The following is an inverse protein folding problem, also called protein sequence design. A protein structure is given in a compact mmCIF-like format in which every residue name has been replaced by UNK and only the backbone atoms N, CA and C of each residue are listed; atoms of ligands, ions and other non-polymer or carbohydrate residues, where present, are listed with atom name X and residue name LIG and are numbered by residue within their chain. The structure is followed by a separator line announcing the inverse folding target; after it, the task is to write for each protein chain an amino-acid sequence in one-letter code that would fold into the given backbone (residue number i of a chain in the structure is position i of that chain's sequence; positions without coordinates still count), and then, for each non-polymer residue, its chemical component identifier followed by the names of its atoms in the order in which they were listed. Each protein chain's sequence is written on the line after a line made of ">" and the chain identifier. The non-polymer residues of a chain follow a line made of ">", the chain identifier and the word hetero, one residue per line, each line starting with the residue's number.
data_IF_863014596479
#
_entry.id   IF_863014596479
#
_cell.length_a   1.000
_cell.length_b   1.000
_cell.length_c   1.000
_cell.angle_alpha   90.00
_cell.angle_beta   90.00
_cell.angle_gamma   90.00
#
_symmetry.space_group_name_H-M   'P 1'
#
loop_
_entity.id
_entity.type
_entity.pdbx_description
1 polymer ?
#
# COMPACT_ATOMS: atom_id res chain seq x y z
N UNK A 1 -32.19 -30.08 22.98
CA UNK A 1 -32.20 -29.24 21.45
C UNK A 1 -33.22 -30.28 20.45
N UNK A 2 -33.55 -29.39 19.78
CA UNK A 2 -34.60 -30.66 18.86
C UNK A 2 -33.36 -31.61 18.15
N UNK A 3 -33.87 -32.69 17.89
CA UNK A 3 -33.00 -33.70 16.84
C UNK A 3 -32.98 -32.67 15.35
N UNK A 4 -32.07 -32.56 15.02
CA UNK A 4 -31.38 -32.09 13.35
C UNK A 4 -32.06 -33.31 12.56
N UNK A 5 -32.75 -33.31 11.51
CA UNK A 5 -33.23 -34.18 10.48
C UNK A 5 -31.35 -34.52 9.59
N UNK A 6 -32.24 -35.65 9.11
CA UNK A 6 -30.97 -36.48 8.00
C UNK A 6 -30.47 -35.23 6.76
N UNK A 7 -31.34 -34.68 6.03
CA UNK A 7 -31.11 -33.55 5.68
C UNK A 7 -30.12 -32.00 6.04
N UNK A 8 -31.04 -31.70 7.21
CA UNK A 8 -30.12 -30.68 7.82
C UNK A 8 -28.29 -31.06 7.91
N UNK A 9 -28.41 -32.50 8.47
CA UNK A 9 -27.10 -33.02 8.57
C UNK A 9 -26.25 -32.92 7.28
N UNK A 10 -27.45 -33.51 6.54
CA UNK A 10 -26.18 -33.42 5.21
C UNK A 10 -25.92 -32.37 4.38
N UNK A 11 -26.31 -31.19 4.91
CA UNK A 11 -26.34 -29.97 4.78
C UNK A 11 -24.79 -29.07 5.41
N UNK A 12 -25.28 -29.91 6.59
CA UNK A 12 -23.90 -29.20 7.39
C UNK A 12 -23.06 -29.58 6.64
N UNK A 13 -22.60 -31.09 6.47
CA UNK A 13 -21.56 -31.86 5.85
C UNK A 13 -20.74 -31.25 4.84
N UNK A 14 -21.59 -30.83 3.32
CA UNK A 14 -21.48 -30.05 2.44
C UNK A 14 -20.58 -29.25 2.78
N UNK A 15 -21.53 -28.09 3.61
CA UNK A 15 -20.74 -26.55 3.84
C UNK A 15 -19.50 -27.04 4.79
N UNK A 16 -19.06 -27.81 5.46
CA UNK A 16 -17.85 -28.25 6.27
C UNK A 16 -16.85 -29.07 5.56
N UNK A 17 -17.18 -29.49 4.04
CA UNK A 17 -16.27 -29.57 3.04
C UNK A 17 -15.97 -28.73 2.11
N UNK A 18 -16.79 -28.46 1.74
CA UNK A 18 -16.72 -27.04 1.35
C UNK A 18 -15.29 -25.86 1.81
N UNK A 19 -15.91 -25.63 3.70
CA UNK A 19 -14.99 -24.54 4.16
C UNK A 19 -13.37 -25.76 4.05
N UNK A 20 -13.07 -26.71 4.26
CA UNK A 20 -12.12 -27.56 3.88
C UNK A 20 -11.44 -27.39 2.92
N UNK A 21 -11.90 -27.33 1.79
CA UNK A 21 -11.55 -27.07 0.21
C UNK A 21 -10.96 -25.69 0.04
N UNK A 22 -11.16 -24.92 0.83
CA UNK A 22 -11.01 -23.31 0.72
C UNK A 22 -10.21 -22.67 1.62
N UNK A 23 -10.17 -23.67 2.62
CA UNK A 23 -9.38 -23.67 4.43
C UNK A 23 -7.49 -22.80 3.95
N UNK A 24 -7.35 -23.63 2.63
CA UNK A 24 -5.99 -23.70 2.35
C UNK A 24 -5.21 -22.11 2.20
N UNK A 25 -6.47 -21.46 1.16
CA UNK A 25 -6.58 -20.37 0.32
C UNK A 25 -6.74 -19.14 1.45
N UNK A 26 -7.10 -19.28 2.70
CA UNK A 26 -7.42 -18.78 3.58
C UNK A 26 -7.04 -18.38 4.65
N UNK A 27 -6.42 -17.04 4.91
CA UNK A 27 -5.90 -16.81 5.92
C UNK A 27 -7.18 -16.08 7.49
N UNK A 28 -8.27 -15.47 6.96
CA UNK A 28 -9.06 -15.41 7.76
C UNK A 28 -10.48 -15.72 6.85
N UNK A 29 -11.58 -15.79 7.81
CA UNK A 29 -12.80 -15.73 6.72
C UNK A 29 -14.17 -15.00 7.77
N UNK A 30 -15.02 -14.30 7.04
CA UNK A 30 -16.32 -13.72 7.92
C UNK A 30 -17.49 -14.72 7.88
N UNK A 31 -18.04 -14.53 9.06
CA UNK A 31 -19.37 -15.43 9.32
C UNK A 31 -20.26 -14.32 9.79
N UNK A 32 -21.10 -14.12 9.38
CA UNK A 32 -22.62 -13.73 9.57
C UNK A 32 -23.51 -14.40 10.70
N UNK A 33 -23.68 -13.68 12.23
CA UNK A 33 -24.03 -14.07 13.21
C UNK A 33 -25.72 -13.58 13.51
N UNK A 34 -26.67 -14.38 13.12
CA UNK A 34 -28.32 -13.97 13.01
C UNK A 34 -29.03 -14.35 14.84
N UNK A 35 -29.37 -13.00 14.91
CA UNK A 35 -29.90 -13.37 16.57
C UNK A 35 -31.21 -13.61 16.61
N UNK A 36 -32.39 -13.43 15.34
CA UNK A 36 -33.46 -14.48 15.08
C UNK A 36 -34.07 -14.55 14.13
N UNK A 37 -35.09 -14.71 13.89
CA UNK A 37 -35.13 -15.83 12.60
C UNK A 37 -35.47 -14.77 11.58
N UNK A 38 -36.00 -13.42 11.91
CA UNK A 38 -36.32 -12.18 11.18
C UNK A 38 -34.96 -11.41 10.41
N UNK A 39 -34.24 -11.61 11.42
CA UNK A 39 -32.70 -10.82 11.22
C UNK A 39 -32.24 -11.85 9.78
N UNK A 40 -32.27 -13.05 10.35
CA UNK A 40 -32.43 -14.08 9.06
C UNK A 40 -32.55 -13.68 7.33
N UNK A 41 -34.01 -13.93 7.85
CA UNK A 41 -34.57 -13.27 6.62
C UNK A 41 -34.83 -12.16 6.02
N UNK A 42 -34.42 -10.98 6.76
CA UNK A 42 -33.60 -9.74 6.58
C UNK A 42 -32.78 -9.48 5.60
N UNK A 43 -31.91 -10.15 6.24
CA UNK A 43 -30.62 -10.43 5.04
C UNK A 43 -30.44 -11.53 3.95
N UNK A 44 -31.04 -12.74 3.89
CA UNK A 44 -31.33 -13.83 3.22
C UNK A 44 -32.80 -14.24 3.07
N UNK A 45 -33.45 -13.46 2.49
CA UNK A 45 -35.05 -13.32 1.92
C UNK A 45 -35.19 -14.58 1.57
N UNK A 46 -36.62 -15.73 2.14
CA UNK A 46 -36.69 -16.82 2.42
C UNK A 46 -35.75 -17.97 3.37
N UNK A 47 -35.10 -17.64 3.53
CA UNK A 47 -34.44 -18.43 4.82
C UNK A 47 -34.81 -17.74 6.21
N UNK A 48 -35.22 -18.98 7.06
CA UNK A 48 -35.75 -18.88 8.05
C UNK A 48 -34.88 -19.58 9.10
N UNK A 49 -34.60 -21.32 8.68
CA UNK A 49 -34.27 -21.79 10.00
C UNK A 49 -32.67 -21.37 10.28
N UNK A 50 -32.79 -20.45 11.38
CA UNK A 50 -32.13 -19.88 12.49
C UNK A 50 -30.92 -20.93 12.90
N UNK A 51 -31.70 -21.85 12.92
CA UNK A 51 -30.86 -23.29 14.00
C UNK A 51 -30.13 -23.82 12.89
N UNK A 52 -30.44 -24.42 12.01
CA UNK A 52 -29.36 -24.23 10.60
C UNK A 52 -28.15 -23.79 10.32
N UNK A 53 -28.22 -22.46 10.13
CA UNK A 53 -27.65 -21.28 10.38
C UNK A 53 -26.56 -21.54 11.03
N UNK A 54 -27.08 -21.38 12.49
CA UNK A 54 -26.26 -21.48 13.54
C UNK A 54 -25.29 -22.35 13.89
N UNK A 55 -25.70 -24.24 13.63
CA UNK A 55 -25.09 -25.16 13.32
C UNK A 55 -24.52 -24.94 12.15
N UNK A 56 -24.54 -24.47 10.95
CA UNK A 56 -23.68 -24.38 9.63
C UNK A 56 -22.19 -23.51 10.31
N UNK A 57 -22.78 -22.24 10.79
CA UNK A 57 -21.98 -21.55 11.31
C UNK A 57 -20.46 -22.03 12.33
N UNK A 58 -21.32 -22.83 13.62
CA UNK A 58 -20.48 -23.47 14.57
C UNK A 58 -19.20 -24.86 13.51
N UNK A 59 -20.16 -25.51 12.91
CA UNK A 59 -19.42 -26.50 12.57
C UNK A 59 -18.36 -26.07 11.24
N UNK A 60 -18.80 -25.10 10.34
CA UNK A 60 -17.40 -24.49 9.64
C UNK A 60 -16.06 -23.55 10.58
N UNK A 61 -17.16 -22.83 11.44
CA UNK A 61 -16.17 -22.24 12.02
C UNK A 61 -14.60 -22.99 12.53
N UNK A 62 -15.68 -24.29 13.22
CA UNK A 62 -14.53 -25.39 13.99
C UNK A 62 -13.61 -25.68 12.91
N UNK A 63 -14.08 -26.38 11.94
CA UNK A 63 -13.08 -26.82 10.60
C UNK A 63 -11.61 -25.71 9.90
N UNK A 64 -12.50 -24.50 10.23
CA UNK A 64 -11.43 -23.32 9.28
C UNK A 64 -10.05 -23.15 10.38
N UNK A 65 -10.55 -23.46 11.83
CA UNK A 65 -9.74 -23.19 13.34
C UNK A 65 -8.69 -24.28 13.38
N UNK A 66 -9.39 -25.27 12.70
CA UNK A 66 -8.73 -26.38 12.90
C UNK A 66 -7.51 -26.41 11.40
N UNK A 67 -7.80 -26.01 10.82
CA UNK A 67 -6.69 -25.53 9.32
C UNK A 67 -5.77 -24.33 9.52
N UNK A 68 -6.24 -23.68 10.83
CA UNK A 68 -5.77 -22.46 10.86
C UNK A 68 -6.01 -21.16 10.55
N UNK A 69 -7.14 -21.11 9.90
CA UNK A 69 -7.76 -20.01 9.80
C UNK A 69 -8.58 -18.85 10.50
N UNK A 70 -8.23 -17.59 10.58
CA UNK A 70 -8.50 -16.83 11.82
C UNK A 70 -10.38 -16.70 11.01
N UNK A 71 -11.49 -17.15 11.89
CA UNK A 71 -12.26 -17.10 12.45
C UNK A 71 -13.16 -15.89 12.97
N UNK A 72 -13.44 -14.79 12.00
CA UNK A 72 -14.01 -13.55 12.20
C UNK A 72 -15.72 -13.46 12.46
N UNK A 73 -16.29 -12.79 13.33
CA UNK A 73 -17.69 -12.65 13.24
C UNK A 73 -18.37 -11.53 13.63
N UNK A 74 -19.57 -11.45 12.76
CA UNK A 74 -20.36 -10.10 12.46
C UNK A 74 -21.72 -10.34 13.42
N UNK A 75 -22.19 -9.21 14.28
CA UNK A 75 -23.27 -10.14 14.37
C UNK A 75 -24.31 -9.17 13.59
N UNK A 76 -25.16 -9.71 12.74
CA UNK A 76 -26.45 -9.08 12.33
C UNK A 76 -26.91 -7.65 12.77
N UNK A 77 -26.99 -6.62 12.25
CA UNK A 77 -27.67 -5.40 12.40
C UNK A 77 -28.57 -4.70 12.00
N UNK A 78 -30.03 -5.29 12.04
CA UNK A 78 -31.35 -4.83 10.91
C UNK A 78 -30.82 -3.31 10.75
N UNK A 79 -30.89 -1.89 11.65
CA UNK A 79 -30.49 -1.03 11.38
C UNK A 79 -29.54 -0.48 10.32
N UNK A 80 -28.09 -0.85 11.01
CA UNK A 80 -27.09 -0.56 10.16
C UNK A 80 -27.14 -1.02 8.78
N UNK A 81 -27.56 -2.49 8.48
CA UNK A 81 -27.70 -3.06 7.44
C UNK A 81 -28.83 -2.24 6.37
N UNK A 82 -30.03 -1.71 6.56
CA UNK A 82 -31.03 -1.00 6.15
C UNK A 82 -30.16 0.33 5.69
N UNK A 83 -29.76 1.16 6.90
CA UNK A 83 -28.49 2.36 6.09
C UNK A 83 -28.06 2.51 5.24
N UNK A 84 -27.63 1.10 5.23
CA UNK A 84 -26.01 0.89 4.14
C UNK A 84 -27.19 0.46 2.78
N UNK A 85 -28.02 -0.45 2.89
CA UNK A 85 -28.71 -0.83 1.50
C UNK A 85 -29.37 0.48 0.98
N UNK A 86 -29.34 1.87 1.62
CA UNK A 86 -30.52 2.79 1.52
C UNK A 86 -29.84 3.20 -0.54
N UNK A 87 -28.97 3.11 -0.65
CA UNK A 87 -28.83 4.05 -1.76
C UNK A 87 -28.35 2.68 -3.06
N UNK A 88 -28.38 1.13 -2.72
CA UNK A 88 -27.83 0.29 -3.03
C UNK A 88 -29.14 -0.28 -4.01
N UNK A 89 -28.48 -1.31 -4.59
CA UNK A 89 -29.55 -2.31 -5.62
C UNK A 89 -30.36 -3.40 -4.71
N UNK A 90 -31.37 -3.86 -4.20
CA UNK A 90 -31.47 -5.03 -3.58
C UNK A 90 -31.72 -6.46 -4.63
N UNK A 91 -30.39 -6.63 -4.12
CA UNK A 91 -29.55 -8.18 -4.81
C UNK A 91 -28.85 -8.60 -3.71
N UNK A 92 -28.98 -10.38 -4.00
CA UNK A 92 -28.47 -11.50 -2.98
C UNK A 92 -26.86 -10.78 -3.02
N UNK A 93 -26.17 -10.78 -3.95
CA UNK A 93 -24.12 -10.19 -3.95
C UNK A 93 -24.68 -8.86 -3.54
N UNK A 94 -25.02 -8.11 -3.40
CA UNK A 94 -25.15 -6.38 -2.54
C UNK A 94 -25.50 -7.21 -1.03
N UNK A 95 -26.30 -8.01 -0.65
CA UNK A 95 -26.52 -7.67 0.85
C UNK A 95 -25.52 -8.97 1.22
N UNK A 96 -24.86 -10.19 0.68
CA UNK A 96 -23.32 -10.52 0.99
C UNK A 96 -22.40 -9.68 1.75
N UNK A 97 -22.30 -8.40 0.50
CA UNK A 97 -21.16 -7.46 0.88
C UNK A 97 -21.24 -6.42 1.89
N UNK A 98 -22.12 -6.68 2.77
CA UNK A 98 -22.60 -5.99 3.88
C UNK A 98 -21.43 -6.62 5.37
N UNK A 99 -20.57 -5.79 5.68
CA UNK A 99 -19.90 -5.76 6.74
C UNK A 99 -19.94 -4.53 7.53
N UNK A 100 -20.02 -5.23 8.86
CA UNK A 100 -20.14 -4.26 10.03
C UNK A 100 -18.39 -4.46 10.84
N UNK A 101 -18.06 -2.88 9.95
CA UNK A 101 -16.66 -2.71 10.33
C UNK A 101 -16.51 -1.51 11.90
N UNK A 102 -17.32 -1.88 12.49
CA UNK A 102 -17.59 -1.52 14.18
C UNK A 102 -17.95 -2.16 15.11
N UNK A 103 -17.66 -3.80 14.60
CA UNK A 103 -18.43 -4.46 15.63
C UNK A 103 -18.17 -5.98 14.95
N UNK A 104 -17.36 -5.79 14.41
CA UNK A 104 -16.62 -7.48 14.51
C UNK A 104 -15.71 -8.19 15.57
N UNK A 105 -15.93 -9.07 15.72
CA UNK A 105 -15.76 -10.05 16.76
C UNK A 105 -14.62 -11.20 16.24
N UNK A 106 -13.55 -11.27 16.97
CA UNK A 106 -12.19 -12.08 17.00
C UNK A 106 -12.23 -13.10 18.27
N UNK A 107 -11.08 -13.91 18.17
CA UNK A 107 -10.37 -14.74 19.07
C UNK A 107 -12.11 -15.46 19.81
N UNK A 108 -11.20 -15.65 21.06
CA UNK A 108 -12.44 -15.83 22.27
C UNK A 108 -13.82 -15.33 22.30
N UNK A 109 -14.01 -14.12 21.90
CA UNK A 109 -15.38 -13.47 21.77
C UNK A 109 -15.98 -13.92 20.56
N UNK A 110 -15.58 -14.48 19.81
CA UNK A 110 -16.34 -14.93 18.03
C UNK A 110 -16.61 -16.15 18.81
N UNK A 111 -15.55 -16.86 19.26
CA UNK A 111 -16.17 -18.30 19.52
C UNK A 111 -16.98 -18.47 20.86
N UNK A 112 -17.04 -18.02 21.71
CA UNK A 112 -18.03 -17.70 22.82
C UNK A 112 -19.25 -17.41 21.82
N UNK A 113 -19.15 -16.43 21.01
CA UNK A 113 -20.69 -16.18 20.48
C UNK A 113 -21.11 -17.39 19.70
N UNK A 114 -20.17 -18.55 18.74
CA UNK A 114 -19.96 -19.34 18.26
C UNK A 114 -20.86 -20.39 19.00
N UNK A 115 -20.54 -20.58 20.42
CA UNK A 115 -20.53 -22.01 21.03
C UNK A 115 -19.44 -23.12 21.47
N UNK A 116 -18.01 -21.91 20.49
CA UNK A 116 -16.92 -23.21 20.75
C UNK A 116 -16.31 -22.92 21.59
N UNK A 117 -15.61 -24.07 22.58
CA UNK A 117 -14.75 -23.70 23.57
C UNK A 117 -13.11 -24.21 23.36
N UNK A 118 -12.01 -23.28 24.23
CA UNK A 118 -10.86 -23.61 23.83
C UNK A 118 -10.13 -23.97 23.16
N UNK A 119 -9.65 -22.59 22.16
CA UNK A 119 -8.86 -22.80 20.68
C UNK A 119 -7.55 -21.78 20.81
N UNK A 120 -7.64 -21.03 21.99
CA UNK A 120 -6.23 -19.83 22.31
C UNK A 120 -5.26 -21.03 22.48
N UNK A 121 -4.94 -21.49 21.92
CA UNK A 121 -3.41 -22.23 21.91
C UNK A 121 -2.10 -20.51 23.15
N UNK A 122 -1.73 -21.44 23.98
CA UNK A 122 -0.27 -19.75 24.42
C UNK A 122 0.49 -19.45 23.41
N UNK A 123 0.84 -18.56 23.57
CA UNK A 123 2.02 -17.76 22.62
C UNK A 123 3.17 -18.66 22.53
N UNK A 124 3.58 -19.13 21.49
CA UNK A 124 5.09 -19.69 21.11
C UNK A 124 6.46 -19.18 22.07
N UNK A 125 6.58 -19.80 23.15
CA UNK A 125 7.44 -19.14 24.13
C UNK A 125 8.86 -19.67 23.56
N UNK A 126 9.77 -18.71 23.11
CA UNK A 126 11.02 -18.39 22.66
C UNK A 126 11.94 -18.26 23.88
N UNK A 127 12.85 -19.82 23.71
CA UNK A 127 13.96 -19.69 24.65
C UNK A 127 14.78 -18.45 24.67
N UNK A 128 15.65 -18.52 26.16
CA UNK A 128 16.79 -17.28 25.99
C UNK A 128 17.91 -17.59 24.85
N UNK A 129 18.37 -18.70 24.30
CA UNK A 129 19.17 -18.69 23.64
C UNK A 129 18.54 -18.31 21.95
N UNK A 130 19.05 -17.39 21.46
CA UNK A 130 18.75 -17.47 20.36
C UNK A 130 19.10 -18.42 18.47
N UNK A 131 20.46 -18.63 18.85
CA UNK A 131 20.95 -19.86 18.22
C UNK A 131 19.84 -21.19 17.33
N UNK A 132 19.10 -21.62 18.15
CA UNK A 132 18.19 -22.83 17.62
C UNK A 132 17.00 -22.41 17.11
N UNK A 133 16.74 -21.21 17.32
CA UNK A 133 15.48 -20.63 16.65
C UNK A 133 15.54 -19.96 15.54
N UNK A 134 17.16 -18.96 15.89
CA UNK A 134 17.61 -18.75 14.09
C UNK A 134 17.81 -19.85 13.47
N UNK A 135 18.22 -21.06 13.19
CA UNK A 135 18.00 -21.85 12.75
C UNK A 135 17.00 -22.29 12.48
N UNK A 136 15.98 -22.77 12.88
CA UNK A 136 14.90 -23.11 12.41
C UNK A 136 13.85 -22.56 11.54
N UNK A 137 14.26 -20.88 11.94
CA UNK A 137 13.75 -19.85 11.06
C UNK A 137 14.31 -19.59 10.11
N UNK A 138 15.56 -20.11 9.67
CA UNK A 138 16.66 -19.86 8.22
C UNK A 138 15.85 -21.56 7.67
N UNK A 139 16.13 -22.88 8.40
CA UNK A 139 15.63 -23.54 7.77
C UNK A 139 14.10 -23.66 6.89
N UNK A 140 13.04 -22.63 7.55
CA UNK A 140 11.78 -22.45 7.41
C UNK A 140 11.91 -21.57 6.18
N UNK A 141 12.96 -20.34 6.18
CA UNK A 141 12.86 -19.72 4.85
C UNK A 141 12.96 -20.30 3.62
N UNK A 142 14.07 -21.51 3.77
CA UNK A 142 14.39 -21.98 2.50
C UNK A 142 13.38 -22.78 2.35
N UNK A 143 12.17 -23.44 2.92
CA UNK A 143 11.10 -23.83 2.42
C UNK A 143 10.29 -23.16 2.10
N UNK A 144 9.98 -22.73 0.48
CA UNK A 144 8.94 -21.83 -0.16
C UNK A 144 7.10 -22.32 0.27
N UNK A 145 7.05 -23.31 0.36
CA UNK A 145 5.65 -24.05 0.14
C UNK A 145 5.64 -24.02 1.59
N UNK A 146 6.00 -23.65 2.74
CA UNK A 146 5.70 -23.66 4.56
C UNK A 146 5.28 -21.89 4.85
N UNK A 147 4.30 -21.71 5.58
CA UNK A 147 3.61 -21.12 6.00
C UNK A 147 4.41 -20.64 7.59
N UNK A 148 5.08 -21.80 8.02
CA UNK A 148 6.05 -21.38 9.02
C UNK A 148 6.91 -20.48 9.21
N UNK A 149 7.54 -20.21 8.01
CA UNK A 149 8.14 -19.04 8.66
C UNK A 149 7.39 -17.32 8.44
N UNK A 150 6.72 -17.40 8.02
CA UNK A 150 6.10 -16.23 8.19
C UNK A 150 5.50 -16.02 9.81
N UNK A 151 4.68 -17.20 9.89
CA UNK A 151 4.32 -17.97 11.48
C UNK A 151 5.56 -17.65 12.02
N UNK A 152 6.38 -17.78 12.02
CA UNK A 152 7.68 -17.30 13.04
C UNK A 152 7.87 -16.20 13.10
N UNK A 153 8.00 -15.36 12.11
CA UNK A 153 8.59 -14.28 11.92
C UNK A 153 7.78 -13.46 12.77
N UNK A 154 6.07 -13.64 12.79
CA UNK A 154 5.41 -12.55 13.55
C UNK A 154 5.53 -13.12 15.23
N UNK A 155 5.65 -14.04 15.11
CA UNK A 155 5.67 -14.56 16.53
C UNK A 155 6.91 -13.84 17.36
N UNK A 156 8.08 -13.74 16.38
CA UNK A 156 9.09 -13.04 17.26
C UNK A 156 9.36 -11.50 17.21
N UNK A 157 8.27 -10.96 16.27
CA UNK A 157 8.15 -9.87 16.39
C UNK A 157 7.69 -9.08 17.46
N UNK A 158 6.10 -10.10 17.34
CA UNK A 158 5.45 -9.74 18.58
C UNK A 158 5.69 -10.40 20.40
N UNK A 159 7.17 -11.18 20.07
CA UNK A 159 7.47 -11.42 21.36
C UNK A 159 9.11 -10.32 21.58
N UNK A 160 9.00 -9.55 20.67
CA UNK A 160 10.31 -8.63 20.53
C UNK A 160 11.93 -9.35 20.57
N UNK A 161 11.56 -10.44 19.81
CA UNK A 161 13.18 -11.00 19.73
C UNK A 161 14.03 -10.94 18.58
N UNK A 162 14.27 -9.49 18.71
CA UNK A 162 14.79 -9.15 17.54
C UNK A 162 16.26 -9.33 17.35
N UNK A 163 16.59 -9.98 18.61
CA UNK A 163 18.62 -10.15 18.38
C UNK A 163 18.08 -11.69 17.75
N UNK A 164 16.98 -12.55 17.34
CA UNK A 164 17.24 -14.04 16.37
C UNK A 164 17.35 -13.23 15.17
N UNK A 165 16.33 -12.62 14.79
CA UNK A 165 16.12 -11.91 13.44
C UNK A 165 17.67 -11.59 13.15
N UNK A 166 18.26 -10.66 13.78
CA UNK A 166 19.82 -10.17 13.66
C UNK A 166 20.64 -11.69 13.41
N UNK A 167 20.47 -12.41 14.14
CA UNK A 167 21.35 -14.23 14.63
C UNK A 167 21.07 -14.68 12.49
N UNK A 168 20.18 -14.44 12.29
CA UNK A 168 19.37 -15.09 11.22
C UNK A 168 20.30 -14.23 9.46
N UNK A 169 20.43 -12.97 9.50
CA UNK A 169 20.70 -12.28 9.10
C UNK A 169 22.00 -12.45 8.88
N UNK A 170 23.21 -12.44 10.10
CA UNK A 170 24.13 -12.55 10.19
C UNK A 170 24.75 -13.89 9.53
N UNK A 171 23.64 -14.92 10.04
CA UNK A 171 24.25 -16.51 9.71
C UNK A 171 23.84 -16.52 7.98
N UNK A 172 23.09 -16.20 7.27
CA UNK A 172 22.77 -16.21 5.78
C UNK A 172 23.82 -15.25 5.25
N UNK A 173 24.24 -14.48 5.55
CA UNK A 173 25.33 -13.34 5.24
C UNK A 173 26.77 -14.22 5.01
N UNK A 174 26.84 -15.13 6.19
CA UNK A 174 28.18 -15.93 6.53
C UNK A 174 28.22 -17.46 5.35
N UNK A 175 27.29 -17.64 5.63
CA UNK A 175 26.81 -18.72 4.19
C UNK A 175 26.47 -18.33 2.88
N UNK A 176 25.80 -17.27 2.39
CA UNK A 176 25.30 -17.44 1.31
C UNK A 176 25.77 -15.96 0.55
N UNK A 177 26.04 -14.87 1.34
CA UNK A 177 26.58 -13.18 0.87
C UNK A 177 25.54 -12.22 1.42
N UNK A 178 25.97 -11.05 1.05
CA UNK A 178 25.38 -10.00 0.90
C UNK A 178 24.35 -9.81 0.55
N UNK A 179 23.82 -9.77 -0.96
CA UNK A 179 22.88 -9.89 -1.49
C UNK A 179 21.42 -11.24 -0.92
N UNK A 180 21.87 -12.36 -0.70
CA UNK A 180 21.30 -13.18 0.39
C UNK A 180 20.64 -12.37 1.72
N UNK A 181 21.82 -11.95 2.41
CA UNK A 181 21.19 -10.84 3.67
C UNK A 181 20.12 -10.24 3.44
N UNK A 182 20.56 -9.33 2.74
CA UNK A 182 19.39 -7.72 2.13
C UNK A 182 18.23 -8.34 1.78
N UNK A 183 18.22 -9.83 0.71
CA UNK A 183 16.98 -9.99 0.87
C UNK A 183 15.91 -10.67 1.91
N UNK A 184 16.62 -10.84 2.35
CA UNK A 184 16.41 -11.75 3.84
C UNK A 184 15.80 -10.58 5.23
N UNK A 185 16.93 -9.77 5.12
CA UNK A 185 15.66 -8.16 5.38
C UNK A 185 14.90 -7.30 5.00
N UNK A 186 14.59 -7.63 3.87
CA UNK A 186 13.66 -6.97 3.01
C UNK A 186 12.60 -7.78 3.49
N UNK A 187 12.35 -9.37 3.82
CA UNK A 187 11.03 -9.99 3.77
C UNK A 187 10.98 -9.48 5.08
N UNK A 188 12.00 -9.63 6.28
CA UNK A 188 11.26 -8.97 7.72
C UNK A 188 11.09 -8.02 7.95
N UNK A 189 11.08 -6.95 6.95
CA UNK A 189 10.89 -5.44 7.13
C UNK A 189 9.31 -4.98 6.48
N UNK A 190 9.12 -6.05 5.45
CA UNK A 190 7.75 -6.43 5.38
C UNK A 190 6.69 -7.32 6.35
N UNK A 191 7.08 -7.58 7.08
CA UNK A 191 6.92 -8.57 7.56
C UNK A 191 6.56 -7.63 9.13
N UNK A 192 7.40 -6.96 8.97
CA UNK A 192 7.59 -6.03 10.36
C UNK A 192 6.05 -4.54 10.30
N UNK A 193 5.98 -4.38 9.32
CA UNK A 193 5.26 -3.10 8.96
C UNK A 193 3.54 -3.60 8.35
N UNK A 194 3.50 -4.82 8.18
CA UNK A 194 2.28 -6.16 8.68
C UNK A 194 1.87 -7.08 9.63
N UNK A 195 0.60 -6.16 9.95
CA UNK A 195 0.42 -7.49 11.78
C UNK A 195 -1.19 -7.67 11.63
N UNK A 196 -1.15 -8.93 11.94
CA UNK A 196 -2.55 -9.03 12.74
C UNK A 196 -3.06 -8.59 13.96
N UNK A 197 -3.87 -7.38 13.62
CA UNK A 197 -4.11 -6.39 14.44
C UNK A 197 -5.27 -5.38 13.98
N UNK A 198 -6.15 -4.65 14.50
CA UNK A 198 -7.28 -3.99 14.65
C UNK A 198 -8.54 -4.38 14.06
N UNK A 199 -9.33 -4.02 13.21
CA UNK A 199 -10.33 -4.51 13.66
C UNK A 199 -10.93 -5.16 11.84
N UNK A 200 -10.30 -4.91 11.11
CA UNK A 200 -9.99 -5.73 9.92
C UNK A 200 -9.09 -6.78 10.02
N UNK A 201 -8.13 -7.00 11.16
CA UNK A 201 -7.55 -8.62 11.06
C UNK A 201 -6.23 -8.39 10.59
N UNK A 202 -6.26 -7.32 9.74
CA UNK A 202 -4.42 -7.25 8.45
C UNK A 202 -4.74 -5.54 8.63
N UNK A 203 -3.36 -5.22 9.63
CA UNK A 203 -2.98 -3.55 9.41
C UNK A 203 -1.46 -3.84 9.24
N UNK A 204 -1.54 -2.65 7.91
CA UNK A 204 0.19 -2.54 7.50
C UNK A 204 0.15 -0.53 7.70
N UNK A 205 1.65 -0.60 7.99
CA UNK A 205 2.10 0.56 7.91
C UNK A 205 2.32 1.09 6.52
N UNK A 206 1.70 2.24 6.19
CA UNK A 206 1.73 2.38 4.89
C UNK A 206 2.56 4.73 5.28
N UNK A 207 2.94 4.63 3.90
CA UNK A 207 3.29 5.80 3.56
C UNK A 207 3.18 6.94 2.57
N UNK A 208 2.29 7.98 2.74
CA UNK A 208 2.46 9.25 1.82
C UNK A 208 3.99 9.93 1.74
N UNK A 209 4.61 9.47 1.04
CA UNK A 209 5.94 10.59 0.39
C UNK A 209 4.68 12.05 -0.22
N UNK A 210 6.12 13.37 0.40
CA UNK A 210 5.21 14.45 -0.38
C UNK A 210 6.57 15.32 -0.95
N UNK A 211 6.79 15.29 -2.42
CA UNK A 211 7.77 16.19 -2.70
C UNK A 211 7.46 17.90 -2.26
N UNK A 212 7.97 18.26 -1.44
CA UNK A 212 7.58 20.17 -0.77
C UNK A 212 8.25 20.76 -1.66
N UNK A 213 7.93 21.87 -1.86
CA UNK A 213 8.16 23.17 -2.47
C UNK A 213 8.92 23.67 -1.32
N UNK A 214 9.80 24.58 -2.28
CA UNK A 214 10.19 25.88 -1.10
C UNK A 214 9.41 26.42 -0.29
N UNK A 215 9.33 26.34 1.09
CA UNK A 215 8.25 27.37 2.21
C UNK A 215 7.51 26.28 3.10
N UNK A 216 6.23 26.47 3.71
CA UNK A 216 5.47 25.56 5.09
C UNK A 216 5.06 24.44 4.09
N UNK A 217 5.45 23.47 4.22
CA UNK A 217 4.30 22.21 3.96
C UNK A 217 3.27 22.07 4.28
N UNK A 218 2.02 21.93 3.44
CA UNK A 218 0.80 21.71 3.55
C UNK A 218 0.41 21.15 5.02
N UNK A 219 -0.80 20.99 5.61
CA UNK A 219 -1.67 20.16 6.73
C UNK A 219 -1.27 19.07 6.29
N UNK A 220 -0.58 18.41 7.39
CA UNK A 220 -0.76 16.64 7.06
C UNK A 220 -2.24 16.21 7.07
N UNK A 221 -3.14 16.70 8.21
CA UNK A 221 -3.58 16.21 8.98
C UNK A 221 -5.02 16.29 7.49
N UNK A 222 -5.51 17.60 7.19
CA UNK A 222 -5.90 18.10 6.01
C UNK A 222 -5.82 17.33 4.39
N UNK A 223 -4.50 17.24 4.22
CA UNK A 223 -3.95 16.46 3.49
C UNK A 223 -3.99 14.93 3.11
N UNK A 224 -4.32 14.57 4.75
CA UNK A 224 -5.04 12.90 4.44
C UNK A 224 -6.29 12.66 4.23
N UNK A 225 -6.82 13.47 4.92
CA UNK A 225 -8.20 13.77 5.03
C UNK A 225 -9.23 13.95 3.45
N UNK A 226 -7.99 14.85 2.69
CA UNK A 226 -9.02 15.05 1.01
C UNK A 226 -8.45 13.77 0.52
N UNK A 227 -7.09 12.88 0.71
CA UNK A 227 -7.06 12.00 -0.14
C UNK A 227 -8.19 10.55 0.30
N UNK A 228 -8.85 10.65 1.51
CA UNK A 228 -9.77 9.39 2.20
C UNK A 228 -10.65 9.91 0.87
N UNK A 229 -11.34 11.66 1.09
CA UNK A 229 -12.14 12.16 0.61
C UNK A 229 -12.56 12.00 -0.77
N UNK A 230 -11.20 11.85 -1.07
CA UNK A 230 -11.18 12.00 -3.13
C UNK A 230 -11.97 11.03 -3.85
N UNK A 231 -12.17 9.64 -3.20
CA UNK A 231 -12.98 8.51 -3.49
C UNK A 231 -11.49 7.78 -4.30
N UNK A 232 -10.49 7.69 -4.20
CA UNK A 232 -9.29 7.14 -5.04
C UNK A 232 -8.94 6.35 -4.57
N UNK A 233 -8.99 5.78 -2.85
CA UNK A 233 -8.98 4.74 -2.40
C UNK A 233 -10.18 3.64 -2.93
N UNK A 234 -9.94 2.00 -2.70
CA UNK A 234 -10.68 1.23 -2.70
C UNK A 234 -11.74 1.08 -1.72
N UNK A 235 -12.63 0.76 -1.97
CA UNK A 235 -14.40 0.69 -0.87
C UNK A 235 -13.73 -0.45 0.17
N UNK A 236 -13.08 -1.46 0.19
CA UNK A 236 -12.70 -2.53 0.91
C UNK A 236 -11.20 -1.44 1.34
N UNK A 237 -10.54 -0.37 1.05
CA UNK A 237 -9.25 0.20 1.81
C UNK A 237 -9.78 0.97 2.74
N UNK A 238 -9.56 1.09 3.77
CA UNK A 238 -9.28 2.22 4.61
C UNK A 238 -8.27 2.54 5.41
N UNK A 239 -7.82 3.59 5.14
CA UNK A 239 -6.72 4.26 5.62
C UNK A 239 -6.65 5.54 6.58
N UNK A 240 -5.39 5.50 7.65
CA UNK A 240 -5.31 6.39 8.73
C UNK A 240 -4.25 7.15 8.70
N UNK A 241 -4.08 8.06 8.35
CA UNK A 241 -2.66 8.83 8.34
C UNK A 241 -2.32 9.44 9.70
N UNK A 242 -1.24 10.02 10.53
CA UNK A 242 -0.91 10.69 11.29
C UNK A 242 -0.71 12.10 10.82
N UNK A 243 -0.89 13.75 11.81
CA UNK A 243 -1.51 14.09 11.09
C UNK A 243 0.31 15.47 11.55
N UNK A 244 1.01 14.40 12.05
CA UNK A 244 2.41 15.43 11.35
C UNK A 244 3.32 14.94 10.59
N UNK A 245 3.90 15.70 9.95
CA UNK A 245 4.78 15.37 9.04
C UNK A 245 6.41 14.27 9.74
N UNK A 246 7.31 13.58 8.84
CA UNK A 246 8.34 12.50 9.43
C UNK A 246 9.39 12.70 8.35
N UNK A 247 10.35 12.95 8.51
CA UNK A 247 11.75 12.50 7.24
C UNK A 247 11.95 10.81 6.83
N UNK A 248 12.40 10.91 5.58
CA UNK A 248 12.97 9.61 5.22
C UNK A 248 13.75 9.16 6.16
N UNK A 249 14.81 9.87 6.32
CA UNK A 249 15.72 9.13 6.83
C UNK A 249 15.81 9.11 8.66
N UNK A 250 14.52 9.47 9.19
CA UNK A 250 13.72 8.88 9.93
C UNK A 250 13.34 7.23 10.10
N UNK A 251 12.64 7.09 8.91
CA UNK A 251 12.25 5.93 8.41
C UNK A 251 13.57 4.93 8.80
N UNK A 252 14.39 4.97 8.11
CA UNK A 252 15.67 4.43 7.70
C UNK A 252 16.71 3.73 9.01
N UNK A 253 16.76 4.87 10.03
CA UNK A 253 17.02 4.56 11.22
C UNK A 253 16.17 3.52 12.38
N UNK A 254 14.99 2.99 11.58
CA UNK A 254 14.15 2.34 12.73
C UNK A 254 14.48 0.80 12.16
N UNK A 255 14.68 0.16 13.44
CA UNK A 255 14.82 -1.53 13.83
C UNK A 255 13.31 -1.92 13.50
N UNK A 256 13.31 -3.71 12.89
CA UNK A 256 11.93 -3.75 13.01
C UNK A 256 11.27 -4.05 14.31
N UNK A 257 11.70 -3.61 15.36
CA UNK A 257 10.81 -4.06 16.50
C UNK A 257 10.23 -2.45 16.56
N UNK A 258 11.32 -1.39 15.92
CA UNK A 258 10.55 0.18 16.14
C UNK A 258 9.62 0.01 15.21
N UNK A 259 9.70 -0.24 13.87
CA UNK A 259 8.63 -0.39 13.17
C UNK A 259 7.14 -0.83 13.50
N UNK A 260 7.37 -2.24 14.27
CA UNK A 260 5.88 -3.31 14.91
C UNK A 260 5.57 -2.23 15.66
N UNK A 261 6.68 -1.37 16.99
CA UNK A 261 6.10 -0.59 17.82
C UNK A 261 4.83 0.53 16.93
N UNK A 262 5.86 1.29 16.27
CA UNK A 262 5.30 2.47 15.04
C UNK A 262 3.67 1.78 14.97
N UNK A 263 3.54 0.61 14.53
CA UNK A 263 2.31 0.15 13.89
C UNK A 263 1.68 -0.01 14.64
N UNK A 264 1.93 -0.66 16.16
CA UNK A 264 0.92 -1.29 17.06
C UNK A 264 0.17 0.46 17.37
N UNK A 265 1.38 1.69 17.64
CA UNK A 265 0.65 2.90 18.34
C UNK A 265 -0.20 3.14 17.38
N UNK A 266 0.12 3.23 15.88
CA UNK A 266 -0.70 3.91 14.97
C UNK A 266 -2.09 3.13 14.85
N UNK A 267 -2.34 1.89 15.46
CA UNK A 267 -3.42 0.87 15.60
C UNK A 267 -4.19 1.49 16.64
N UNK A 268 -3.74 1.84 17.57
CA UNK A 268 -4.26 2.33 19.03
C UNK A 268 -4.78 3.69 18.83
N UNK A 269 -4.26 4.85 17.67
CA UNK A 269 -4.44 6.36 17.39
C UNK A 269 -3.46 6.99 18.19
N UNK A 270 -1.99 6.19 18.62
CA UNK A 270 -1.77 7.15 19.12
C UNK A 270 0.03 7.68 18.45
N UNK A 271 0.14 8.68 18.62
CA UNK A 271 1.70 8.90 18.60
C UNK A 271 2.77 8.43 18.87
N UNK A 272 3.22 7.58 17.66
CA UNK A 272 4.47 6.67 18.18
C UNK A 272 5.90 7.27 18.43
N UNK A 273 6.96 7.00 19.37
CA UNK A 273 7.23 7.42 20.09
C UNK A 273 9.05 7.43 19.37
N UNK A 274 8.90 6.14 18.93
CA UNK A 274 9.74 5.66 18.21
C UNK A 274 10.25 6.71 16.62
N UNK A 275 8.87 7.13 15.84
CA UNK A 275 8.96 7.85 14.81
C UNK A 275 7.98 9.42 15.41
N UNK A 276 8.81 10.34 15.89
CA UNK A 276 8.45 11.91 16.05
C UNK A 276 8.16 12.82 14.96
N UNK A 277 7.18 13.39 15.28
CA UNK A 277 7.71 14.36 14.27
C UNK A 277 8.79 15.45 13.53
N UNK A 278 9.18 14.95 12.14
CA UNK A 278 10.38 15.81 12.09
C UNK A 278 10.34 17.51 11.82
N UNK A 279 10.86 18.17 11.78
CA UNK A 279 11.19 20.06 11.62
C UNK A 279 10.45 20.05 10.66
N UNK A 280 9.61 20.69 10.15
CA UNK A 280 9.34 20.79 8.90
C UNK A 280 10.40 21.89 8.06
N UNK A 281 11.19 22.27 9.11
CA UNK A 281 11.73 23.36 8.27
C UNK A 281 13.04 22.81 7.39
N UNK A 282 13.61 21.64 8.01
CA UNK A 282 14.16 20.43 7.98
C UNK A 282 14.19 19.54 6.45
N UNK A 283 12.75 19.40 6.42
CA UNK A 283 12.37 18.41 6.07
C UNK A 283 12.12 19.10 4.44
N UNK A 284 11.37 20.78 4.48
CA UNK A 284 11.25 21.56 3.40
C UNK A 284 13.08 21.58 2.71
N UNK A 285 14.09 21.88 3.20
CA UNK A 285 15.08 21.81 2.74
C UNK A 285 15.83 20.42 2.26
N UNK A 286 15.73 19.36 2.72
CA UNK A 286 15.92 17.84 2.20
C UNK A 286 14.69 17.48 0.92
N UNK A 287 13.67 18.78 0.64
CA UNK A 287 12.77 18.34 -0.72
C UNK A 287 11.41 16.77 -0.17
N UNK A 288 11.42 16.81 0.84
CA UNK A 288 10.58 15.90 1.19
C UNK A 288 9.99 15.65 2.77
N UNK A 289 8.66 15.99 3.09
CA UNK A 289 7.89 14.87 3.73
C UNK A 289 7.34 13.68 3.86
N UNK A 290 6.55 12.92 4.62
CA UNK A 290 6.40 11.68 5.00
C UNK A 290 4.91 11.98 6.12
N UNK A 291 4.10 11.64 5.15
CA UNK A 291 2.52 11.17 6.41
C UNK A 291 2.60 9.92 6.35
N UNK A 292 2.96 9.28 7.45
CA UNK A 292 3.08 7.98 8.08
C UNK A 292 1.10 7.19 8.61
N UNK A 293 1.12 6.30 8.38
CA UNK A 293 -0.33 5.98 8.63
C UNK A 293 -0.75 4.35 8.40
N UNK A 294 -1.86 3.83 8.52
CA UNK A 294 -2.17 2.35 8.73
C UNK A 294 -3.13 2.35 7.26
N UNK A 295 -2.66 1.35 6.57
CA UNK A 295 -4.13 0.85 5.93
C UNK A 295 -4.38 -0.41 6.55
N UNK A 296 -5.87 -0.67 6.18
CA UNK A 296 -6.91 -1.71 6.89
C UNK A 296 -7.64 -2.23 6.27
N UNK A 297 -7.18 -3.57 5.33
CA UNK A 297 -7.73 -3.97 4.32
C UNK A 297 -9.11 -4.88 4.65
N UNK A 298 -10.02 -4.21 4.12
CA UNK A 298 -11.39 -4.78 4.16
C UNK A 298 -12.10 -6.22 4.01
N UNK A 299 -11.13 -6.72 2.30
CA UNK A 299 -11.60 -7.94 1.41
C UNK A 299 -11.51 -8.63 2.01
N UNK A 300 -12.52 -9.30 3.63
CA UNK A 300 -12.12 -10.45 4.24
C UNK A 300 -13.30 -11.00 3.89
N UNK A 301 -13.10 -12.32 2.96
CA UNK A 301 -14.08 -13.29 2.41
C UNK A 301 -15.08 -13.89 3.43
N UNK A 302 -16.20 -13.72 2.99
CA UNK A 302 -17.45 -13.40 3.22
C UNK A 302 -18.07 -15.20 3.15
N UNK A 303 -18.15 -15.79 4.06
CA UNK A 303 -18.32 -17.40 3.85
C UNK A 303 -20.11 -17.36 3.41
N UNK A 304 -20.81 -16.49 3.60
CA UNK A 304 -22.37 -16.45 3.01
C UNK A 304 -22.11 -16.37 1.00
N UNK A 305 -21.13 -15.52 0.81
CA UNK A 305 -20.73 -14.97 -0.51
C UNK A 305 -20.08 -16.53 -0.88
N UNK A 306 -18.86 -16.99 -0.75
CA UNK A 306 -18.31 -18.36 -0.84
C UNK A 306 -19.38 -19.27 -1.15
N UNK A 307 -20.25 -19.46 -0.17
CA UNK A 307 -21.14 -20.29 -0.09
C UNK A 307 -22.16 -20.38 -1.81
N UNK A 308 -22.10 -19.32 -1.92
CA UNK A 308 -23.24 -18.64 -2.83
C UNK A 308 -22.64 -18.85 -4.47
N UNK A 309 -21.06 -18.62 -4.00
CA UNK A 309 -20.72 -18.56 -5.97
C UNK A 309 -20.26 -20.57 -5.78
N UNK A 310 -20.11 -20.84 -4.36
CA UNK A 310 -19.44 -22.57 -4.42
C UNK A 310 -18.18 -23.00 -4.71
N UNK A 311 -17.24 -21.54 -3.98
CA UNK A 311 -15.87 -21.67 -4.04
C UNK A 311 -15.45 -20.35 -3.54
N UNK A 312 -14.10 -19.90 -3.59
CA UNK A 312 -13.77 -18.74 -3.41
C UNK A 312 -13.13 -18.31 -4.69
N UNK A 313 -13.59 -16.66 -4.91
CA UNK A 313 -13.67 -15.89 -6.13
C UNK A 313 -12.27 -16.70 -6.78
N UNK A 314 -12.35 -16.61 -8.02
CA UNK A 314 -10.75 -16.54 -8.86
C UNK A 314 -10.23 -15.11 -8.27
N UNK A 315 -8.96 -15.51 -8.49
CA UNK A 315 -8.17 -14.13 -7.94
C UNK A 315 -8.53 -14.11 -9.59
N UNK A 316 -8.44 -12.65 -9.62
CA UNK A 316 -7.85 -11.64 -11.18
C UNK A 316 -6.21 -12.12 -11.36
N UNK A 317 -6.65 -12.45 -12.77
CA UNK A 317 -4.95 -12.31 -13.71
C UNK A 317 -4.54 -12.21 -13.66
N UNK A 318 -3.19 -12.09 -12.94
CA UNK A 318 -1.54 -11.05 -13.04
C UNK A 318 -1.80 -9.73 -14.26
N UNK A 319 -2.14 -10.15 -15.62
CA UNK A 319 -1.97 -9.63 -16.59
C UNK A 319 -3.96 -9.44 -16.90
N UNK A 320 -4.38 -8.77 -16.49
CA UNK A 320 -5.51 -8.16 -16.45
C UNK A 320 -6.08 -7.22 -16.86
N UNK A 321 -7.01 -6.59 -17.79
CA UNK A 321 -7.03 -5.47 -17.95
C UNK A 321 -7.52 -4.42 -16.77
N UNK A 322 -6.84 -2.91 -16.80
CA UNK A 322 -7.07 -2.67 -15.82
C UNK A 322 -9.12 -2.60 -15.53
N UNK A 323 -9.46 -2.66 -14.87
CA UNK A 323 -11.02 -2.44 -15.12
C UNK A 323 -11.72 -0.94 -15.00
N UNK A 324 -12.23 -0.97 -15.57
CA UNK A 324 -13.36 0.60 -15.62
C UNK A 324 -13.59 1.37 -13.93
N UNK A 325 -13.63 0.37 -13.01
CA UNK A 325 -13.13 1.17 -11.41
C UNK A 325 -12.10 1.34 -11.19
N UNK A 326 -10.99 0.07 -11.37
CA UNK A 326 -9.34 0.69 -11.56
C UNK A 326 -9.17 2.18 -11.85
N UNK A 327 -9.74 2.30 -13.31
CA UNK A 327 -9.34 3.88 -13.68
C UNK A 327 -9.60 4.35 -14.04
N UNK A 328 -11.02 4.55 -13.00
CA UNK A 328 -11.63 5.66 -12.64
C UNK A 328 -11.06 6.18 -11.49
N UNK A 329 -10.38 5.24 -10.03
CA UNK A 329 -9.52 5.26 -9.22
C UNK A 329 -8.34 5.74 -9.37
N UNK A 330 -7.77 5.23 -10.72
CA UNK A 330 -6.58 5.98 -11.25
C UNK A 330 -6.91 7.72 -11.36
N UNK A 331 -7.83 7.83 -12.28
CA UNK A 331 -8.10 9.14 -12.59
C UNK A 331 -8.67 10.57 -11.41
N UNK A 332 -9.12 9.52 -10.18
CA UNK A 332 -9.90 10.85 -9.28
C UNK A 332 -8.06 10.76 -8.12
N UNK A 333 -7.13 9.86 -7.94
CA UNK A 333 -6.11 10.34 -7.36
C UNK A 333 -4.88 11.11 -8.33
N UNK A 334 -5.28 10.91 -9.54
CA UNK A 334 -4.26 12.19 -9.96
C UNK A 334 -4.98 13.42 -10.11
N UNK A 335 -6.17 13.59 -10.04
CA UNK A 335 -7.10 14.81 -10.04
C UNK A 335 -6.89 15.39 -8.76
N UNK A 336 -6.93 14.32 -7.43
CA UNK A 336 -6.35 14.82 -6.19
C UNK A 336 -4.95 15.24 -6.51
N UNK A 337 -4.14 14.89 -6.76
CA UNK A 337 -2.61 15.26 -6.90
C UNK A 337 -2.95 16.91 -7.80
N UNK A 338 -3.33 17.04 -8.80
CA UNK A 338 -3.34 18.19 -9.82
C UNK A 338 -4.01 18.80 -8.43
N UNK A 339 -4.54 19.00 -8.05
CA UNK A 339 -5.13 20.13 -6.66
C UNK A 339 -4.30 20.25 -5.59
N UNK A 340 -4.25 19.38 -5.10
CA UNK A 340 -2.91 19.27 -3.93
C UNK A 340 -1.71 20.47 -4.58
N UNK A 341 -1.51 20.41 -5.75
CA UNK A 341 0.05 20.97 -6.83
C UNK A 341 -0.51 22.24 -7.10
N UNK A 342 -1.72 22.76 -7.31
CA UNK A 342 -2.28 23.75 -7.60
C UNK A 342 -2.18 24.59 -6.28
N UNK A 343 -3.11 24.11 -5.05
CA UNK A 343 -3.41 24.53 -3.78
C UNK A 343 -1.93 24.89 -2.91
N UNK A 344 -1.30 23.93 -2.87
CA UNK A 344 -0.07 24.33 -2.08
C UNK A 344 1.27 24.49 -2.51
N UNK A 345 1.00 24.90 -4.47
CA UNK A 345 2.21 26.18 -4.91
C UNK A 345 3.07 25.16 -5.24
N UNK A 346 3.14 23.86 -5.43
CA UNK A 346 3.94 23.28 -5.91
C UNK A 346 4.63 21.80 -5.04
N UNK A 347 3.79 21.80 -4.34
CA UNK A 347 3.62 20.20 -3.39
C UNK A 347 3.71 19.17 -4.23
N UNK A 348 4.00 17.70 -4.05
CA UNK A 348 3.70 16.74 -5.30
C UNK A 348 3.68 15.54 -4.54
N UNK A 349 2.15 15.25 -3.77
CA UNK A 349 2.15 14.05 -3.62
C UNK A 349 2.66 12.59 -4.39
N UNK A 350 3.02 11.60 -3.88
CA UNK A 350 3.33 10.73 -4.44
C UNK A 350 2.35 9.39 -4.14
N UNK A 351 2.81 8.12 -4.64
CA UNK A 351 1.66 7.18 -4.40
C UNK A 351 1.46 6.53 -2.48
N UNK A 352 0.35 6.08 -2.38
CA UNK A 352 0.63 6.14 -1.22
C UNK A 352 1.17 4.28 -1.18
N UNK A 353 2.47 4.12 -0.87
CA UNK A 353 3.49 2.72 -0.51
C UNK A 353 3.25 2.04 0.61
N UNK A 354 3.65 1.14 0.64
CA UNK A 354 4.23 0.08 2.19
C UNK A 354 5.18 0.96 2.61
N UNK A 355 5.27 0.77 3.86
CA UNK A 355 6.33 1.88 4.41
C UNK A 355 7.74 0.83 3.80
N UNK A 356 8.13 0.28 3.38
CA UNK A 356 9.16 -0.39 2.91
C UNK A 356 9.61 0.26 1.64
N UNK A 357 8.70 0.32 0.92
CA UNK A 357 8.62 1.09 -0.40
C UNK A 357 8.87 2.46 -0.61
N UNK A 358 9.32 3.20 0.29
CA UNK A 358 9.62 4.39 0.43
C UNK A 358 10.29 5.14 -0.16
N UNK A 359 11.74 4.33 -0.15
CA UNK A 359 12.95 4.20 -0.93
C UNK A 359 12.47 4.47 -2.43
N UNK A 360 12.24 3.26 -2.80
CA UNK A 360 11.96 2.62 -4.08
C UNK A 360 11.11 4.21 -4.95
N UNK A 361 10.29 4.51 -3.96
CA UNK A 361 9.05 5.05 -4.80
C UNK A 361 9.73 6.70 -4.97
N UNK A 362 10.60 7.14 -3.89
CA UNK A 362 11.23 8.97 -3.68
C UNK A 362 12.42 8.50 -4.71
N UNK A 363 12.95 7.43 -4.69
CA UNK A 363 14.14 7.49 -5.96
C UNK A 363 13.78 7.36 -7.20
N UNK A 364 12.16 6.98 -7.85
CA UNK A 364 11.74 6.76 -8.54
C UNK A 364 11.48 8.28 -9.31
N UNK A 365 10.57 9.09 -8.47
CA UNK A 365 10.45 10.47 -8.66
C UNK A 365 11.54 11.02 -9.16
N UNK A 366 12.56 10.85 -8.41
CA UNK A 366 13.87 11.60 -8.56
C UNK A 366 15.02 11.26 -9.81
N UNK A 367 14.47 10.10 -10.69
CA UNK A 367 14.69 9.55 -11.42
C UNK A 367 13.92 10.42 -12.65
N UNK A 368 12.85 10.33 -12.38
CA UNK A 368 12.08 11.15 -13.63
C UNK A 368 12.14 12.59 -13.52
N UNK A 369 12.33 13.01 -12.27
CA UNK A 369 12.41 14.66 -12.04
C UNK A 369 14.03 14.77 -13.19
N UNK A 370 14.76 13.87 -12.77
CA UNK A 370 15.88 13.74 -13.14
C UNK A 370 16.36 13.72 -14.64
N UNK A 371 15.36 13.25 -15.40
CA UNK A 371 15.24 12.71 -17.00
C UNK A 371 14.66 13.92 -16.98
N UNK A 372 13.95 14.47 -16.96
CA UNK A 372 13.12 15.98 -17.51
C UNK A 372 13.88 16.97 -17.52
N UNK A 373 14.72 17.18 -16.23
CA UNK A 373 15.93 18.35 -16.45
C UNK A 373 17.22 17.99 -17.15
N UNK A 374 17.44 16.75 -17.02
CA UNK A 374 18.46 16.59 -18.05
C UNK A 374 18.93 16.96 -19.24
N UNK A 375 17.22 17.10 -19.90
CA UNK A 375 17.24 17.81 -21.33
C UNK A 375 17.98 19.65 -21.19
N UNK A 376 17.49 19.89 -20.18
CA UNK A 376 17.39 21.24 -20.15
C UNK A 376 19.25 21.38 -20.00
N UNK A 377 19.45 20.88 -18.69
CA UNK A 377 21.24 20.90 -18.47
C UNK A 377 22.27 20.55 -19.68
N UNK A 378 21.61 19.42 -20.38
CA UNK A 378 22.77 18.97 -21.71
C UNK A 378 22.55 20.58 -22.20
N UNK A 379 21.51 20.80 -22.92
CA UNK A 379 21.38 22.46 -23.54
C UNK A 379 21.78 23.40 -22.46
N UNK A 380 22.25 23.01 -21.27
CA UNK A 380 22.96 24.45 -20.81
C UNK A 380 24.72 24.14 -21.25
N UNK A 381 24.76 22.79 -20.93
CA UNK A 381 26.15 22.49 -20.78
C UNK A 381 26.71 22.70 -22.57
N UNK A 382 26.04 22.09 -23.75
CA UNK A 382 26.22 22.57 -24.69
C UNK A 382 26.35 23.99 -25.05
N UNK A 383 25.42 25.18 -24.91
CA UNK A 383 25.58 26.50 -24.67
C UNK A 383 27.62 26.96 -23.80
N UNK A 384 27.46 26.56 -22.72
CA UNK A 384 28.87 26.81 -22.13
C UNK A 384 29.81 26.16 -22.88
N UNK A 385 29.75 24.60 -23.11
CA UNK A 385 31.40 24.40 -24.45
C UNK A 385 31.43 25.75 -25.40
N UNK A 386 30.79 26.02 -26.28
CA UNK A 386 30.50 26.92 -27.44
C UNK A 386 30.96 27.89 -26.94
N UNK A 387 30.63 28.53 -25.69
CA UNK A 387 30.85 30.18 -24.88
C UNK A 387 32.05 30.07 -25.18
N UNK A 388 32.86 28.77 -24.33
CA UNK A 388 34.21 28.50 -24.55
C UNK A 388 34.92 28.42 -25.73
N UNK A 389 34.59 27.91 -26.81
CA UNK A 389 35.31 28.16 -27.51
C UNK A 389 35.03 29.06 -28.57
N UNK A 390 33.64 30.43 -28.40
CA UNK A 390 33.90 31.48 -28.85
C UNK A 390 35.15 32.52 -28.40
N UNK A 391 35.94 32.16 -28.08
CA UNK A 391 37.33 32.75 -27.70
C UNK A 391 37.15 34.20 -26.95
N UNK A 392 36.04 34.54 -25.86
CA UNK A 392 35.55 35.92 -25.24
C UNK A 392 34.65 36.76 -26.77
N UNK A 393 34.10 35.67 -27.66
CA UNK A 393 32.67 36.28 -28.63
C UNK A 393 31.54 36.20 -27.66
N UNK A 394 30.56 36.70 -27.69
CA UNK A 394 29.35 36.58 -27.44
C UNK A 394 28.93 35.72 -28.22
N UNK A 395 27.71 34.33 -27.41
CA UNK A 395 26.74 33.61 -28.24
C UNK A 395 25.38 34.04 -27.98
N UNK A 396 25.07 33.49 -29.32
CA UNK A 396 23.76 33.66 -29.43
C UNK A 396 23.56 32.19 -30.69
N UNK A 397 21.76 32.42 -30.10
CA UNK A 397 21.14 30.28 -30.15
C UNK A 397 20.17 30.84 -31.27
N UNK A 398 19.99 30.10 -32.78
CA UNK A 398 19.05 29.55 -33.53
C UNK A 398 18.30 28.56 -33.22
N UNK A 399 16.95 28.88 -32.43
CA UNK A 399 16.32 27.33 -31.84
C UNK A 399 15.11 27.17 -33.64
N UNK A 400 15.21 25.93 -33.95
CA UNK A 400 14.37 25.32 -34.88
C UNK A 400 14.07 24.44 -34.60
N UNK A 401 12.21 24.04 -34.71
CA UNK A 401 11.75 22.99 -34.72
C UNK A 401 11.17 21.82 -35.82
N UNK A 402 11.60 21.03 -35.68
CA UNK A 402 11.42 20.23 -36.77
C UNK A 402 10.44 18.71 -36.12
N UNK A 403 9.58 18.95 -36.57
CA UNK A 403 8.40 18.17 -36.52
C UNK A 403 7.83 18.57 -34.59
N UNK A 404 8.65 17.24 -34.17
CA UNK A 404 8.41 17.35 -32.71
C UNK A 404 9.86 17.27 -31.74
N UNK A 405 10.54 16.93 -32.20
CA UNK A 405 12.01 17.81 -32.33
C UNK A 405 12.69 19.18 -32.45
N UNK A 406 13.93 19.50 -31.29
CA UNK A 406 14.16 20.66 -30.96
C UNK A 406 15.81 20.98 -31.73
N UNK A 407 15.93 21.56 -32.76
CA UNK A 407 17.16 21.84 -33.44
C UNK A 407 17.89 22.86 -32.26
N UNK A 408 18.91 23.09 -31.75
CA UNK A 408 19.79 24.70 -31.76
C UNK A 408 20.68 24.75 -32.01
N UNK A 409 21.46 25.88 -32.85
CA UNK A 409 22.36 26.06 -33.70
C UNK A 409 23.03 27.60 -33.44
N UNK A 410 24.10 27.29 -32.55
CA UNK A 410 24.77 28.25 -31.92
C UNK A 410 26.03 29.27 -32.88
N UNK A 411 25.86 30.54 -32.92
CA UNK A 411 26.67 31.28 -33.29
C UNK A 411 27.30 32.39 -32.30
N UNK A 412 28.22 32.75 -33.04
CA UNK A 412 29.37 33.98 -32.59
C UNK A 412 27.85 35.33 -32.66
N UNK A 413 28.02 36.30 -32.12
CA UNK A 413 27.23 37.72 -33.24
C UNK A 413 28.11 37.83 -34.29
N UNK A 414 28.80 37.80 -34.64
CA UNK A 414 29.77 38.43 -35.83
C UNK A 414 29.32 37.19 -36.99
N UNK A 415 28.49 36.38 -36.74
CA UNK A 415 28.05 35.18 -37.59
C UNK A 415 28.85 33.76 -37.69
N UNK A 416 30.21 33.71 -36.95
CA UNK A 416 30.25 32.41 -37.21
C UNK A 416 29.49 31.12 -36.35
N UNK A 417 29.64 29.87 -37.31
CA UNK A 417 28.57 29.03 -36.54
C UNK A 417 30.18 28.24 -35.57
N UNK A 418 29.14 27.74 -34.29
CA UNK A 418 30.17 27.07 -33.44
C UNK A 418 29.74 25.49 -33.83
N UNK A 419 28.56 25.48 -33.07
CA UNK A 419 27.98 23.62 -32.89
C UNK A 419 26.54 23.93 -33.15
N UNK A 420 26.08 22.71 -33.32
CA UNK A 420 24.86 22.18 -33.25
C UNK A 420 23.99 21.56 -32.88
N UNK A 421 22.94 21.06 -31.86
CA UNK A 421 22.50 20.30 -31.45
C UNK A 421 21.08 19.81 -31.51
N UNK A 422 20.69 18.28 -31.72
CA UNK A 422 19.52 18.41 -31.85
C UNK A 422 18.53 17.20 -30.89
N UNK A 423 17.30 17.75 -30.63
CA UNK A 423 17.50 16.98 -29.35
C UNK A 423 15.87 16.23 -29.71
N UNK A 424 15.83 15.12 -29.58
CA UNK A 424 14.42 13.82 -29.92
C UNK A 424 13.07 14.75 -28.41
N UNK A 425 11.90 14.82 -28.54
CA UNK A 425 10.90 14.68 -28.00
C UNK A 425 10.93 13.96 -26.66
N UNK A 426 11.41 13.27 -26.56
CA UNK A 426 11.84 12.15 -25.56
C UNK A 426 12.79 12.51 -24.53
N UNK A 427 13.48 13.71 -24.96
CA UNK A 427 14.50 14.35 -23.95
C UNK A 427 14.38 15.21 -23.87
N UNK A 428 13.13 15.96 -24.12
CA UNK A 428 12.96 17.40 -23.75
C UNK A 428 12.04 17.86 -22.58
N UNK A 429 12.42 18.67 -21.27
CA UNK A 429 11.69 18.87 -20.44
C UNK A 429 10.16 19.80 -20.39
N UNK A 430 9.94 19.87 -21.27
CA UNK A 430 8.77 20.36 -22.12
C UNK A 430 8.17 20.62 -23.86
N UNK A 431 7.36 20.93 -24.46
CA UNK A 431 7.45 20.23 -26.11
C UNK A 431 7.63 21.76 -26.32
N UNK A 432 8.31 21.22 -27.84
CA UNK A 432 9.83 21.69 -28.50
C UNK A 432 9.25 23.17 -28.64
N UNK A 433 7.67 23.34 -29.02
CA UNK A 433 7.73 24.94 -29.14
C UNK A 433 7.37 25.46 -28.21
N UNK A 434 7.90 25.32 -26.73
CA UNK A 434 7.57 26.02 -25.22
C UNK A 434 9.45 26.42 -25.00
N UNK A 435 10.36 25.32 -25.76
CA UNK A 435 11.61 25.19 -25.32
C UNK A 435 12.33 26.62 -25.42
N UNK A 436 12.07 27.69 -26.59
CA UNK A 436 12.67 28.83 -27.17
C UNK A 436 12.53 30.20 -25.64
N UNK A 437 11.47 29.75 -25.32
CA UNK A 437 11.05 30.60 -24.15
C UNK A 437 12.06 30.54 -23.02
N UNK A 438 12.19 28.90 -22.68
CA UNK A 438 13.36 28.53 -21.58
C UNK A 438 14.93 28.88 -21.78
N UNK A 439 14.99 28.19 -22.70
CA UNK A 439 16.41 28.90 -23.80
C UNK A 439 17.02 29.85 -23.56
N UNK A 440 15.84 31.00 -23.89
CA UNK A 440 16.12 32.54 -23.69
C UNK A 440 16.66 32.89 -22.09
N UNK A 441 16.43 31.99 -21.23
CA UNK A 441 17.07 32.64 -19.90
C UNK A 441 18.48 32.43 -19.76
N UNK A 442 18.86 31.80 -20.23
CA UNK A 442 20.59 31.62 -20.62
C UNK A 442 20.96 31.81 -21.70
N UNK A 443 20.64 31.87 -22.91
CA UNK A 443 21.31 32.38 -24.12
C UNK A 443 20.47 33.39 -24.78
N UNK A 444 20.96 34.11 -25.85
CA UNK A 444 20.39 35.12 -26.49
C UNK A 444 19.66 34.75 -27.83
N UNK A 445 18.36 34.93 -28.20
CA UNK A 445 18.20 33.64 -29.74
C UNK A 445 17.75 35.29 -30.65
N UNK A 446 18.41 34.13 -31.61
CA UNK A 446 17.95 35.21 -33.04
C UNK A 446 16.93 34.25 -33.90
N UNK A 447 16.62 35.45 -34.63
CA UNK A 447 15.56 34.36 -35.45
C UNK A 447 16.27 33.57 -36.97
N UNK A 448 17.00 34.51 -37.15
CA UNK A 448 18.29 33.98 -38.72
C UNK A 448 19.59 34.19 -37.94
N UNK A 449 20.28 33.44 -38.83
CA UNK A 449 21.57 32.95 -38.42
C UNK A 449 22.52 34.31 -38.74
N UNK A 450 22.93 34.74 -37.87
CA UNK A 450 24.01 36.08 -38.13
C UNK A 450 24.87 36.79 -39.21
N UNK A 451 24.83 37.70 -39.53
CA UNK A 451 25.51 37.92 -41.00
C UNK A 451 24.99 37.40 -42.11
N UNK A 452 24.27 36.86 -42.38
CA UNK A 452 23.38 36.52 -43.59
C UNK A 452 22.18 37.83 -44.26
#
# INVERSE_FOLDING_TARGET
>A
MPQMTDRQLAIIAERVELARDTASDLSQVLLTHYQDADTLDLFQPGNTDLELTQAINRAVAAEFLESGVEVVVQRADKAAFRRWMTDREDKPETRHGWINRTRLLRGKAAMELLGLKDIDGPPPAFGKIPGPVADRLLAAYEDDESPEFDTLVQALLRAERIDILDLAIRKIREMQGDDAADDLKWVFLVAAEGAEIGPSGWMELVALPVALAAGRPPDGAELGHDLVASGALGPEVEVHLLPGWRSADALDALSYGAIRSVLMAVADGCEPSDLPPGDTDDLAKNGFGLLIGCRLDWAIPIWEAIVADGGLPEPPEEDAAETPEEARRTALFDGWRERIFEDSKGCVPLELVPFSEVKGEIAAFWADAGDQTRGLNDIREFVTICRNEAGGEDVVCRPEVIGNDLELTLYTVDGRFLDSLTMPASRLPAKAQEMPRLIASFVDLVRDAPGR
#
